data_IF_656231751395
#
_entry.id   IF_656231751395
#
_cell.length_a   1.000
_cell.length_b   1.000
_cell.length_c   1.000
_cell.angle_alpha   90.00
_cell.angle_beta   90.00
_cell.angle_gamma   90.00
#
_symmetry.space_group_name_H-M   'P 1'
#
loop_
_entity.id
_entity.type
_entity.pdbx_description
1 polymer ?
#
# COMPACT_ATOMS: atom_id res chain seq x y z
N UNK A 1 -14.39 -11.85 14.49
CA UNK A 1 -13.52 -12.34 13.50
C UNK A 1 -11.80 -12.07 13.18
N UNK A 2 -11.03 -13.00 13.25
CA UNK A 2 -9.67 -12.16 13.17
C UNK A 2 -9.61 -11.93 11.79
N UNK A 3 -9.08 -10.82 11.48
CA UNK A 3 -8.58 -9.75 10.41
C UNK A 3 -7.61 -10.72 9.45
N UNK A 4 -8.01 -10.01 8.42
CA UNK A 4 -7.76 -10.59 7.05
C UNK A 4 -6.69 -10.22 6.39
N UNK A 5 -5.85 -10.24 5.76
CA UNK A 5 -4.81 -9.71 5.10
C UNK A 5 -4.74 -10.33 3.64
N UNK A 6 -3.74 -9.60 2.29
CA UNK A 6 -3.61 -10.31 1.37
C UNK A 6 -1.74 -10.31 1.25
N UNK A 7 -1.18 -11.80 1.42
CA UNK A 7 0.30 -11.53 1.09
C UNK A 7 0.55 -12.58 -0.02
N UNK A 8 1.33 -12.69 -1.14
CA UNK A 8 1.95 -12.95 -2.49
C UNK A 8 0.81 -14.10 -3.46
N UNK A 9 -0.72 -13.62 -3.26
CA UNK A 9 -1.94 -14.00 -3.69
C UNK A 9 -2.82 -15.15 -2.87
N UNK A 10 -2.36 -14.75 -1.60
CA UNK A 10 -3.13 -15.82 -0.60
C UNK A 10 -3.93 -14.92 0.56
N UNK A 11 -5.03 -15.11 0.81
CA UNK A 11 -5.64 -14.27 1.99
C UNK A 11 -5.54 -15.03 3.37
N UNK A 12 -4.93 -14.63 4.35
CA UNK A 12 -4.43 -15.10 5.40
C UNK A 12 -4.84 -14.01 6.37
N UNK A 13 -4.55 -15.11 7.71
CA UNK A 13 -4.75 -14.22 9.33
C UNK A 13 -3.83 -13.31 9.48
N UNK A 14 -3.76 -11.43 9.60
CA UNK A 14 -2.97 -10.40 9.56
C UNK A 14 -2.17 -11.43 10.53
N UNK A 15 -2.11 -11.72 11.86
CA UNK A 15 -1.34 -12.27 12.39
C UNK A 15 -0.02 -12.91 12.25
N UNK A 16 -0.66 -13.38 10.35
CA UNK A 16 0.10 -14.25 10.10
C UNK A 16 0.76 -14.04 8.98
N UNK A 17 0.46 -12.71 8.12
CA UNK A 17 1.29 -12.26 7.11
C UNK A 17 2.74 -11.86 7.46
N UNK A 18 3.32 -12.31 7.04
CA UNK A 18 5.27 -12.37 7.64
C UNK A 18 6.04 -12.49 6.18
N UNK A 19 6.83 -11.58 6.41
CA UNK A 19 7.82 -11.71 4.84
C UNK A 19 8.92 -11.68 5.98
N UNK A 20 9.77 -12.39 5.05
CA UNK A 20 11.21 -12.78 5.10
C UNK A 20 12.05 -11.50 6.21
N UNK A 21 13.30 -11.88 7.13
CA UNK A 21 14.22 -10.43 7.11
C UNK A 21 15.00 -10.03 6.15
N UNK A 22 15.22 -11.00 5.11
CA UNK A 22 16.12 -10.56 4.39
C UNK A 22 15.44 -9.82 2.87
N UNK A 23 13.92 -9.51 3.20
CA UNK A 23 13.14 -8.56 2.30
C UNK A 23 13.52 -7.21 2.27
N UNK A 24 14.34 -6.48 0.85
CA UNK A 24 14.62 -5.66 0.61
C UNK A 24 13.94 -4.77 0.70
N UNK A 25 12.49 -4.73 0.89
CA UNK A 25 11.84 -3.69 1.22
C UNK A 25 12.02 -3.03 2.53
N UNK A 26 12.32 -4.12 3.53
CA UNK A 26 12.36 -3.72 4.68
C UNK A 26 14.24 -3.04 4.84
N UNK A 27 14.93 -3.59 4.76
CA UNK A 27 16.71 -3.68 4.89
C UNK A 27 17.02 -2.04 3.97
N UNK A 28 16.20 -1.86 3.02
CA UNK A 28 16.68 -0.67 1.78
C UNK A 28 15.70 0.27 1.72
N UNK A 29 14.06 -0.24 1.86
CA UNK A 29 13.17 0.55 1.73
C UNK A 29 12.77 0.54 0.06
N UNK A 30 13.66 -0.70 -0.25
CA UNK A 30 13.12 -0.40 -1.77
C UNK A 30 11.97 -1.71 -1.86
N UNK A 31 10.91 -0.62 -1.97
CA UNK A 31 9.51 -0.93 -2.37
C UNK A 31 8.82 -0.11 -2.89
N UNK A 32 7.76 -0.04 -3.21
CA UNK A 32 6.72 1.04 -3.55
C UNK A 32 5.33 0.73 -2.61
N UNK A 33 4.62 1.98 -2.55
CA UNK A 33 3.29 1.38 -1.80
C UNK A 33 2.22 2.55 -2.21
N UNK A 34 1.06 2.54 -2.15
CA UNK A 34 -0.17 2.76 -1.95
C UNK A 34 -0.93 3.24 -1.02
N UNK A 35 -1.70 4.37 -0.66
CA UNK A 35 -2.67 3.88 0.37
C UNK A 35 -3.92 4.51 -0.12
N UNK A 36 -4.76 4.10 -0.68
CA UNK A 36 -6.45 3.97 -0.84
C UNK A 36 -7.38 4.28 0.28
N UNK A 37 -8.10 5.53 0.11
CA UNK A 37 -9.35 5.65 0.92
C UNK A 37 -10.33 5.06 0.52
N UNK A 38 -11.39 4.60 1.39
CA UNK A 38 -12.31 3.89 1.19
C UNK A 38 -13.70 4.39 2.06
N UNK A 39 -15.21 4.28 1.24
CA UNK A 39 -16.42 4.86 2.17
C UNK A 39 -17.28 3.57 2.04
N UNK A 40 -17.82 3.19 2.39
CA UNK A 40 -19.51 2.10 1.81
C UNK A 40 -18.46 1.19 0.78
N UNK A 41 -17.52 0.60 0.61
CA UNK A 41 -17.29 -0.26 -0.04
C UNK A 41 -16.51 0.46 -1.58
N UNK A 42 -16.21 2.04 -1.96
CA UNK A 42 -16.38 2.80 -2.78
C UNK A 42 -14.80 3.00 -2.66
N UNK A 43 -14.16 2.84 -3.59
CA UNK A 43 -12.68 3.22 -3.13
C UNK A 43 -12.28 4.43 -3.87
N UNK A 44 -11.75 5.80 -3.32
CA UNK A 44 -11.62 7.00 -3.57
C UNK A 44 -10.13 7.19 -4.20
N UNK A 45 -10.56 7.69 -5.58
CA UNK A 45 -9.29 8.18 -6.17
C UNK A 45 -8.52 6.52 -7.02
N UNK A 46 -8.77 5.67 -6.77
CA UNK A 46 -8.54 4.04 -7.18
C UNK A 46 -7.76 4.19 -8.42
N UNK A 47 -8.11 5.05 -9.33
CA UNK A 47 -7.65 5.23 -10.63
C UNK A 47 -5.74 5.78 -10.62
N UNK A 48 -6.53 6.82 -9.89
CA UNK A 48 -4.82 7.79 -9.54
C UNK A 48 -3.75 7.02 -8.85
N UNK A 49 -4.07 6.37 -8.13
CA UNK A 49 -3.59 5.14 -6.99
C UNK A 49 -3.25 4.07 -7.76
N UNK A 50 -3.38 3.71 -8.99
CA UNK A 50 -2.95 2.52 -9.88
C UNK A 50 -1.91 3.01 -10.35
N UNK A 51 -2.04 3.98 -11.27
CA UNK A 51 -1.15 4.35 -12.15
C UNK A 51 -0.13 5.09 -11.58
N UNK A 52 0.12 6.06 -10.39
CA UNK A 52 0.90 6.29 -9.54
C UNK A 52 1.79 4.95 -8.79
N UNK A 53 1.16 3.77 -8.43
CA UNK A 53 1.67 2.65 -8.66
C UNK A 53 2.43 1.73 -9.64
N UNK A 54 2.01 2.04 -10.75
CA UNK A 54 2.88 1.83 -12.08
C UNK A 54 4.07 2.14 -12.32
N UNK A 55 3.64 3.55 -12.06
CA UNK A 55 4.63 4.44 -12.70
C UNK A 55 5.86 3.92 -11.38
N UNK A 56 5.53 4.49 -10.44
CA UNK A 56 6.69 3.70 -9.31
C UNK A 56 7.12 2.71 -9.25
N UNK A 57 6.74 1.72 -9.87
CA UNK A 57 7.16 0.11 -9.81
C UNK A 57 8.46 0.79 -11.23
N UNK A 58 8.12 1.12 -12.38
CA UNK A 58 8.94 1.42 -13.38
C UNK A 58 10.12 2.33 -13.02
N UNK A 59 9.73 3.08 -12.33
CA UNK A 59 10.86 3.99 -11.95
C UNK A 59 12.30 3.28 -11.06
N UNK A 60 11.60 2.58 -9.91
CA UNK A 60 12.45 1.53 -9.16
C UNK A 60 12.92 0.19 -10.00
N UNK A 61 12.57 -0.01 -11.79
CA UNK A 61 12.64 -0.86 -12.30
C UNK A 61 12.32 -2.48 -11.31
N UNK A 62 11.14 -2.36 -10.31
CA UNK A 62 10.61 -3.58 -9.99
C UNK A 62 9.52 -4.39 -10.58
N UNK A 63 10.05 -5.38 -11.06
CA UNK A 63 9.25 -6.52 -12.50
C UNK A 63 7.88 -7.02 -12.00
N UNK A 64 7.25 -5.74 -11.03
CA UNK A 64 5.70 -6.54 -10.92
C UNK A 64 4.81 -5.68 -11.85
N UNK A 65 4.14 -6.34 -12.52
CA UNK A 65 2.95 -5.98 -13.84
C UNK A 65 1.34 -6.09 -12.61
N UNK A 66 1.05 -5.52 -12.43
CA UNK A 66 -0.23 -5.16 -11.42
C UNK A 66 -1.85 -5.17 -12.37
N UNK A 67 -2.04 -5.90 -12.40
CA UNK A 67 -3.23 -6.52 -13.52
C UNK A 67 -4.85 -5.13 -12.32
N UNK A 68 -4.92 -4.09 -12.97
CA UNK A 68 -5.99 -3.69 -12.35
C UNK A 68 -7.34 -3.76 -12.35
N UNK A 69 -7.98 -5.06 -12.45
CA UNK A 69 -8.99 -6.05 -12.19
C UNK A 69 -8.64 -6.76 -10.92
N UNK A 70 -7.72 -7.54 -11.15
CA UNK A 70 -7.36 -8.18 -9.92
C UNK A 70 -7.30 -7.36 -8.51
N UNK A 71 -6.54 -5.90 -8.79
CA UNK A 71 -5.89 -5.26 -7.48
C UNK A 71 -7.42 -5.11 -6.97
N UNK A 72 -8.20 -4.30 -8.17
CA UNK A 72 -9.27 -3.79 -7.42
C UNK A 72 -10.84 -4.73 -6.33
N UNK A 73 -10.33 -5.80 -6.98
CA UNK A 73 -10.87 -6.47 -6.37
C UNK A 73 -10.12 -7.45 -5.23
N UNK A 74 -9.03 -7.55 -5.18
CA UNK A 74 -8.72 -7.70 -3.59
C UNK A 74 -9.02 -6.75 -2.85
N UNK A 75 -8.62 -5.52 -3.02
CA UNK A 75 -9.26 -4.09 -2.16
C UNK A 75 -10.33 -4.18 -1.44
N UNK A 76 -12.04 -5.07 -2.42
CA UNK A 76 -13.29 -4.98 -2.19
C UNK A 76 -13.43 -6.36 -1.34
N UNK A 77 -12.22 -6.97 -1.58
CA UNK A 77 -12.83 -8.29 -1.24
C UNK A 77 -12.32 -8.22 0.51
N UNK A 78 -11.27 -8.03 0.74
CA UNK A 78 -10.59 -7.33 2.25
C UNK A 78 -11.23 -6.58 2.82
N UNK A 79 -11.58 -5.34 1.98
CA UNK A 79 -12.93 -4.26 2.95
C UNK A 79 -14.01 -5.81 3.97
N UNK A 80 -14.25 -6.40 2.29
CA UNK A 80 -16.03 -6.92 2.76
C UNK A 80 -15.40 -8.10 3.91
N UNK A 81 -14.26 -8.79 3.98
CA UNK A 81 -13.91 -9.63 4.77
C UNK A 81 -13.63 -9.24 6.13
N UNK A 82 -12.81 -8.03 6.43
CA UNK A 82 -12.85 -6.98 7.28
C UNK A 82 -14.56 -6.54 7.74
N UNK A 83 -14.81 -6.37 7.31
CA UNK A 83 -16.49 -5.87 7.83
C UNK A 83 -16.50 -4.34 7.82
N UNK A 84 -15.41 -3.64 7.45
CA UNK A 84 -15.25 -1.99 7.36
C UNK A 84 -16.26 -1.91 6.27
N UNK A 85 -16.67 -0.39 6.99
CA UNK A 85 -17.53 0.46 6.40
C UNK A 85 -16.41 1.76 5.57
N UNK A 86 -15.42 2.25 6.48
CA UNK A 86 -14.81 3.23 5.85
C UNK A 86 -12.80 2.67 6.58
N UNK A 87 -11.92 3.43 5.91
CA UNK A 87 -10.78 3.09 6.36
C UNK A 87 -9.90 3.73 5.13
N UNK A 88 -8.88 2.75 5.30
CA UNK A 88 -7.92 2.46 4.28
C UNK A 88 -7.66 1.31 3.81
N UNK A 89 -7.10 1.30 2.74
CA UNK A 89 -6.66 -0.06 2.01
C UNK A 89 -4.89 0.34 1.80
N UNK A 90 -4.05 -0.12 2.35
CA UNK A 90 -2.49 -0.44 2.32
C UNK A 90 -2.16 -1.41 1.04
N UNK A 91 -1.43 -1.16 -0.14
CA UNK A 91 -0.62 -1.85 -0.57
C UNK A 91 0.77 -1.62 -0.87
N UNK A 92 1.92 -2.37 -0.65
CA UNK A 92 3.03 -2.40 -0.71
C UNK A 92 3.44 -3.79 -1.54
N UNK A 93 4.66 -3.20 -2.54
CA UNK A 93 5.43 -4.33 -3.34
C UNK A 93 6.90 -3.74 -3.07
N UNK A 94 7.20 -5.33 -2.49
CA UNK A 94 8.86 -4.79 -2.30
C UNK A 94 9.39 -5.65 -3.56
N UNK A 95 11.19 -5.25 -3.94
CA UNK A 95 11.58 -5.90 -4.63
C UNK A 95 11.74 -7.71 -4.39
N UNK A 96 11.97 -8.48 -3.27
CA UNK A 96 11.79 -9.20 -3.24
C UNK A 96 13.07 -9.71 -1.68
N UNK A 97 12.83 -11.04 -1.51
CA UNK A 97 14.10 -11.92 -0.74
C UNK A 97 15.81 -11.66 -1.26
N UNK A 98 16.44 -10.91 -0.88
CA UNK A 98 18.21 -11.50 -1.14
C UNK A 98 19.10 -11.49 0.77
N UNK A 99 19.65 -12.49 0.55
CA UNK A 99 20.76 -12.21 0.82
C UNK A 99 21.33 -10.74 1.14
N UNK A 100 21.84 -10.10 2.13
CA UNK A 100 21.97 -8.65 1.86
C UNK A 100 23.39 -7.69 1.31
N UNK A 101 23.09 -7.29 0.11
CA UNK A 101 23.53 -6.49 -0.48
C UNK A 101 23.41 -5.55 -1.11
N UNK A 102 24.20 -4.41 -1.44
CA UNK A 102 23.63 -3.37 -1.94
C UNK A 102 23.13 -3.57 -3.56
N UNK A 103 24.01 -4.50 -4.35
CA UNK A 103 23.20 -4.77 -5.59
C UNK A 103 22.26 -5.55 -5.52
N UNK A 104 21.10 -5.16 -6.46
CA UNK A 104 20.39 -6.87 -6.80
C UNK A 104 20.44 -7.21 -7.49
N UNK A 105 19.70 -8.67 -7.84
CA UNK A 105 19.89 -9.19 -8.98
C UNK A 105 18.65 -9.19 -9.33
N UNK A 106 18.27 -9.00 -10.74
CA UNK A 106 17.35 -9.03 -11.88
C UNK A 106 16.20 -9.86 -11.79
N UNK A 107 16.51 -11.03 -11.41
CA UNK A 107 15.42 -12.14 -10.90
C UNK A 107 14.55 -11.94 -9.76
N UNK A 108 14.69 -10.85 -8.65
CA UNK A 108 13.90 -11.41 -7.32
C UNK A 108 12.74 -11.51 -7.92
N UNK A 109 12.04 -12.15 -7.33
CA UNK A 109 10.34 -12.33 -6.65
C UNK A 109 10.04 -11.34 -6.05
N UNK A 110 8.96 -10.05 -6.14
CA UNK A 110 9.11 -8.99 -6.01
C UNK A 110 7.50 -9.95 -4.70
N UNK A 111 7.35 -9.19 -3.22
CA UNK A 111 6.50 -9.47 -2.37
C UNK A 111 4.89 -8.46 -2.74
N UNK A 112 3.72 -9.06 -2.85
CA UNK A 112 2.73 -8.15 -2.52
C UNK A 112 1.98 -8.12 -0.93
N UNK A 113 1.70 -7.06 -0.61
CA UNK A 113 0.89 -7.15 0.79
C UNK A 113 -0.02 -5.93 0.05
N UNK A 114 -1.05 -6.64 1.47
CA UNK A 114 -2.12 -5.60 0.45
C UNK A 114 -2.81 -5.94 2.14
N UNK A 115 -3.39 -4.70 2.87
CA UNK A 115 -4.24 -5.22 4.14
C UNK A 115 -5.11 -3.49 4.48
N UNK A 116 -6.22 -3.74 5.24
CA UNK A 116 -7.11 -2.61 5.62
C UNK A 116 -7.01 -2.61 6.53
N UNK A 117 -7.26 -0.77 7.28
CA UNK A 117 -7.12 -0.46 8.31
C UNK A 117 -8.70 0.13 8.26
N UNK A 118 -8.96 0.28 9.81
CA UNK A 118 -10.29 0.97 9.87
C UNK A 118 -9.93 2.25 9.99
N UNK A 119 -10.32 3.46 9.86
CA UNK A 119 -9.82 4.91 9.93
C UNK A 119 -11.66 5.76 9.34
N UNK A 120 -11.52 6.73 10.06
CA UNK A 120 -13.27 7.83 10.41
C UNK A 120 -12.25 8.20 9.43
N UNK A 121 -13.10 8.63 7.77
CA UNK A 121 -12.89 10.06 7.02
C UNK A 121 -13.59 10.72 7.76
N UNK A 122 -13.48 12.18 7.52
CA UNK A 122 -14.00 13.28 7.65
C UNK A 122 -14.38 13.62 6.30
N UNK A 123 -15.68 13.33 5.93
CA UNK A 123 -16.32 13.05 5.11
C UNK A 123 -17.33 14.91 4.69
N UNK A 124 -17.34 15.67 3.46
CA UNK A 124 -17.33 16.87 3.87
C UNK A 124 -18.62 16.88 3.94
N UNK A 125 -19.91 17.72 4.63
CA UNK A 125 -21.00 17.55 5.18
C UNK A 125 -21.29 18.81 5.01
N UNK A 126 -22.90 18.97 4.36
CA UNK A 126 -23.30 20.94 4.75
C UNK A 126 -22.85 21.03 5.67
N UNK A 127 -22.53 21.17 7.01
CA UNK A 127 -22.06 21.65 8.03
C UNK A 127 -20.16 21.65 7.98
N UNK A 128 -19.52 21.04 7.55
CA UNK A 128 -18.46 21.36 7.73
C UNK A 128 -17.49 21.99 7.65
N UNK A 129 -16.99 21.99 8.66
CA UNK A 129 -16.05 23.65 8.89
C UNK A 129 -14.62 23.19 8.47
N UNK A 130 -14.49 23.99 7.77
CA UNK A 130 -13.07 23.89 6.96
C UNK A 130 -11.89 23.66 8.19
N UNK A 131 -10.78 23.49 8.01
CA UNK A 131 -9.32 23.65 8.67
C UNK A 131 -8.81 24.73 8.32
N UNK A 132 -8.18 25.66 9.06
CA UNK A 132 -7.08 26.43 8.66
C UNK A 132 -5.72 25.88 8.52
N UNK A 133 -5.34 26.11 7.58
CA UNK A 133 -4.41 26.10 6.66
C UNK A 133 -3.04 26.60 6.41
N UNK A 134 -2.05 26.63 6.52
CA UNK A 134 -0.43 27.36 5.87
C UNK A 134 0.19 26.62 5.16
N UNK A 135 0.56 27.01 4.16
CA UNK A 135 2.11 26.67 3.37
C UNK A 135 3.25 26.96 4.15
N UNK A 136 3.90 25.78 3.72
CA UNK A 136 5.11 25.63 4.65
C UNK A 136 6.26 24.79 3.37
N UNK A 137 7.75 25.34 3.25
CA UNK A 137 8.62 24.58 2.32
C UNK A 137 8.53 23.03 2.94
N UNK A 138 8.09 22.10 2.06
CA UNK A 138 8.79 21.11 2.46
C UNK A 138 9.91 20.73 2.96
N UNK A 139 10.60 20.15 4.06
CA UNK A 139 11.89 20.10 3.99
C UNK A 139 11.85 18.60 4.14
N UNK A 140 11.07 17.40 4.29
CA UNK A 140 11.04 16.76 4.75
C UNK A 140 12.08 15.45 4.14
N UNK A 141 12.02 15.84 2.29
CA UNK A 141 13.46 15.12 1.40
C UNK A 141 14.63 16.11 1.52
N UNK A 142 14.69 17.11 2.15
CA UNK A 142 16.08 17.75 2.49
C UNK A 142 16.34 17.27 3.51
N UNK A 143 16.18 16.46 4.43
CA UNK A 143 16.97 16.02 5.53
C UNK A 143 16.59 14.31 5.67
N UNK A 144 17.66 13.81 4.76
CA UNK A 144 18.03 12.15 4.93
C UNK A 144 19.29 11.78 5.69
N UNK A 145 19.30 12.36 6.74
CA UNK A 145 20.96 12.25 7.46
C UNK A 145 20.03 10.89 8.88
N UNK A 146 18.85 10.63 8.99
CA UNK A 146 18.33 10.12 10.03
C UNK A 146 17.34 8.99 9.11
#
# INVERSE_FOLDING_TARGET
MPKIAYLNSRYIEFKNAKIHIEDRGLQFSDSVYEVVPFYNNNLIDFNFHFLRLKYSLSELRIKFYPNKKKIKNVFIKLIKLNKLKSGIVYLQVTRGVQSRDHAYKDNLKPNLIIYVQKRILNIPTKNFTGKKAITFEDLRWKRRDI
#
